data_IF_614686148060
#
_entry.id   IF_614686148060
#
_cell.length_a   1.000
_cell.length_b   1.000
_cell.length_c   1.000
_cell.angle_alpha   90.00
_cell.angle_beta   90.00
_cell.angle_gamma   90.00
#
_symmetry.space_group_name_H-M   'P 1'
#
loop_
_entity.id
_entity.type
_entity.pdbx_description
1 polymer ?
#
# COMPACT_ATOMS: atom_id res chain seq x y z
N UNK A 1 -18.33 -5.18 48.54
CA UNK A 1 -17.57 -6.27 48.21
C UNK A 1 -16.38 -5.25 47.47
N UNK A 2 -15.28 -5.39 48.01
CA UNK A 2 -13.82 -4.78 47.49
C UNK A 2 -13.61 -5.39 46.19
N UNK A 3 -13.64 -5.02 45.04
CA UNK A 3 -13.84 -5.25 43.85
C UNK A 3 -12.23 -5.29 43.42
N UNK A 4 -11.08 -6.44 43.03
CA UNK A 4 -9.98 -6.33 43.07
C UNK A 4 -9.71 -5.25 41.93
N UNK A 5 -8.52 -4.54 42.19
CA UNK A 5 -8.40 -3.82 41.30
C UNK A 5 -7.24 -4.34 40.51
N UNK A 6 -7.49 -4.43 38.90
CA UNK A 6 -6.63 -4.63 38.23
C UNK A 6 -5.57 -4.05 37.85
N UNK A 7 -4.34 -4.46 37.49
CA UNK A 7 -3.12 -4.41 37.27
C UNK A 7 -3.61 -3.00 36.14
N UNK A 8 -3.53 -2.59 35.93
CA UNK A 8 -4.40 -1.14 34.72
C UNK A 8 -2.85 -0.49 34.34
N UNK A 9 -1.77 -0.90 34.66
CA UNK A 9 -0.35 -0.69 34.11
C UNK A 9 -0.48 -1.45 33.09
N UNK A 10 -0.82 -2.64 32.91
CA UNK A 10 -1.00 -3.90 31.58
C UNK A 10 -1.55 -3.35 30.67
N UNK A 11 -2.81 -2.97 30.42
CA UNK A 11 -3.85 -2.48 30.11
C UNK A 11 -3.07 -1.18 28.80
N UNK A 12 -2.46 -0.20 29.34
CA UNK A 12 -1.79 0.62 28.10
C UNK A 12 -1.00 0.24 27.42
N UNK A 13 0.19 0.05 28.38
CA UNK A 13 1.10 -1.25 27.58
C UNK A 13 0.34 -1.89 26.12
N UNK A 14 -0.24 -3.19 26.63
CA UNK A 14 -1.15 -3.49 25.75
C UNK A 14 -1.92 -2.96 24.46
N UNK A 15 -2.40 -1.94 25.05
CA UNK A 15 -3.03 -0.94 23.87
C UNK A 15 -2.13 -0.56 22.83
N UNK A 16 -0.62 -0.02 23.57
CA UNK A 16 -0.02 0.60 22.77
C UNK A 16 0.85 -0.30 21.54
N UNK A 17 1.01 -1.40 22.03
CA UNK A 17 1.89 -2.40 21.54
C UNK A 17 0.75 -3.11 20.57
N UNK A 18 -0.73 -3.19 21.17
CA UNK A 18 -1.38 -3.57 19.74
C UNK A 18 -1.73 -2.80 18.36
N UNK A 19 -2.04 -1.63 18.89
CA UNK A 19 -1.78 -0.24 17.89
C UNK A 19 -0.50 -0.48 17.03
N UNK A 20 0.21 -0.39 17.57
CA UNK A 20 1.61 -0.89 16.80
C UNK A 20 1.88 -1.54 16.12
N UNK A 21 1.49 -2.98 16.37
CA UNK A 21 1.45 -4.39 15.59
C UNK A 21 -0.03 -4.29 14.61
N UNK A 22 -1.34 -3.68 14.80
CA UNK A 22 -1.48 -3.28 13.62
C UNK A 22 -1.44 -2.50 12.54
N UNK A 23 -0.41 -1.31 13.33
CA UNK A 23 -0.17 -0.26 12.15
C UNK A 23 1.03 -0.71 11.20
N UNK A 24 1.74 -1.93 11.83
CA UNK A 24 2.92 -2.50 11.37
C UNK A 24 2.46 -3.18 10.40
N UNK A 25 1.64 -4.33 10.66
CA UNK A 25 0.86 -5.27 9.45
C UNK A 25 -0.18 -4.12 8.32
N UNK A 26 -0.48 -3.03 8.55
CA UNK A 26 -1.10 -2.59 7.15
C UNK A 26 -0.11 -1.82 6.44
N UNK A 27 0.90 -1.30 6.64
CA UNK A 27 2.26 -1.03 5.97
C UNK A 27 2.81 -2.42 5.02
N UNK A 28 2.80 -3.77 5.97
CA UNK A 28 3.67 -4.95 5.40
C UNK A 28 2.48 -5.01 4.28
N UNK A 29 0.92 -4.88 4.31
CA UNK A 29 -0.04 -5.40 3.36
C UNK A 29 -0.40 -4.23 2.61
N UNK A 30 -0.19 -3.41 2.86
CA UNK A 30 -0.32 -2.12 1.88
C UNK A 30 1.26 -2.44 0.80
N UNK A 31 1.94 -2.88 1.08
CA UNK A 31 3.65 -3.08 0.22
C UNK A 31 3.32 -4.36 -0.58
N UNK A 32 2.85 -5.59 -0.31
CA UNK A 32 2.36 -6.57 -0.68
C UNK A 32 0.93 -6.50 -2.14
N UNK A 33 -0.03 -5.17 -1.54
CA UNK A 33 -0.83 -5.42 -2.54
C UNK A 33 -0.36 -4.29 -3.63
N UNK A 34 0.43 -3.74 -3.00
CA UNK A 34 1.35 -2.84 -4.25
C UNK A 34 2.06 -3.42 -5.14
N UNK A 35 2.81 -4.61 -4.71
CA UNK A 35 3.85 -5.07 -5.30
C UNK A 35 2.79 -6.45 -6.35
N UNK A 36 2.07 -6.68 -6.20
CA UNK A 36 1.06 -7.32 -6.94
C UNK A 36 0.44 -6.51 -7.67
N UNK A 37 0.02 -5.60 -7.67
CA UNK A 37 -0.31 -4.41 -9.15
C UNK A 37 0.45 -4.31 -9.71
N UNK A 38 1.49 -4.08 -9.09
CA UNK A 38 3.14 -3.77 -10.07
C UNK A 38 3.52 -4.95 -11.21
N UNK A 39 3.59 -6.23 -10.76
CA UNK A 39 3.16 -7.47 -11.58
C UNK A 39 2.50 -7.77 -12.54
N UNK A 40 1.07 -7.27 -12.03
CA UNK A 40 -0.23 -7.62 -12.99
C UNK A 40 -0.01 -6.62 -14.16
N UNK A 41 0.79 -5.28 -13.81
CA UNK A 41 0.65 -4.16 -14.67
C UNK A 41 1.69 -4.65 -15.87
N UNK A 42 2.85 -5.29 -15.38
CA UNK A 42 4.44 -5.72 -16.16
C UNK A 42 3.46 -6.78 -16.83
N UNK A 43 2.19 -7.23 -16.97
CA UNK A 43 1.82 -8.79 -17.56
C UNK A 43 1.03 -8.14 -18.65
N UNK A 44 -0.26 -7.09 -18.41
CA UNK A 44 -1.00 -6.70 -19.00
C UNK A 44 -0.42 -5.47 -20.67
N UNK A 45 0.39 -4.63 -19.62
CA UNK A 45 0.82 -3.67 -20.36
C UNK A 45 1.40 -3.93 -22.12
N UNK A 46 2.05 -5.15 -22.09
CA UNK A 46 3.07 -5.40 -23.56
C UNK A 46 1.72 -6.14 -24.51
N UNK A 47 1.12 -6.63 -23.46
CA UNK A 47 -0.18 -7.46 -24.43
C UNK A 47 -0.76 -6.24 -25.25
N UNK A 48 -1.55 -5.30 -24.65
CA UNK A 48 -2.03 -3.93 -24.64
C UNK A 48 -1.75 -3.41 -25.84
N UNK A 49 -0.64 -3.07 -25.51
CA UNK A 49 0.80 -2.15 -26.61
C UNK A 49 0.10 -3.34 -27.98
N UNK A 50 1.02 -4.70 -27.73
CA UNK A 50 0.80 -5.90 -28.97
C UNK A 50 -0.66 -4.94 -29.41
N UNK A 51 -1.20 -5.29 -29.33
CA UNK A 51 -3.03 -5.16 -29.44
C UNK A 51 -3.17 -4.18 -30.36
N UNK A 52 -2.66 -3.14 -29.73
CA UNK A 52 -3.18 -1.81 -30.48
C UNK A 52 -2.09 -1.28 -31.37
N UNK A 53 -0.76 -2.19 -31.80
CA UNK A 53 -0.28 -2.05 -32.78
C UNK A 53 -0.90 -2.83 -34.00
N UNK A 54 -1.26 -4.29 -33.65
CA UNK A 54 -1.89 -4.82 -34.59
C UNK A 54 -2.94 -4.66 -34.87
N UNK A 55 -4.09 -3.78 -33.67
CA UNK A 55 -5.66 -2.93 -34.70
C UNK A 55 -4.71 -1.57 -35.35
N UNK A 56 -3.62 -1.10 -35.36
CA UNK A 56 -3.27 -0.39 -35.97
C UNK A 56 -2.52 -0.22 -37.53
N UNK A 57 -1.85 -1.91 -37.23
CA UNK A 57 -1.45 -2.36 -38.87
C UNK A 57 -2.47 -2.59 -39.32
N UNK A 58 -3.57 -3.29 -39.19
CA UNK A 58 -4.76 -3.97 -39.68
C UNK A 58 -5.81 -2.83 -40.49
N UNK A 59 -5.99 -1.74 -39.90
CA UNK A 59 -6.61 -0.42 -40.29
C UNK A 59 -5.91 0.61 -41.51
N UNK A 60 -4.67 0.46 -41.20
CA UNK A 60 -3.63 1.44 -41.88
C UNK A 60 -3.38 0.40 -42.81
N UNK A 61 -2.62 -0.43 -43.28
CA UNK A 61 -1.82 -1.21 -44.10
C UNK A 61 -2.60 -1.99 -45.11
N UNK A 62 -4.19 -1.92 -44.93
CA UNK A 62 -4.63 -2.78 -46.04
C UNK A 62 -5.66 -1.59 -47.09
N UNK A 63 -5.81 -0.33 -46.33
CA UNK A 63 -6.84 0.60 -47.16
C UNK A 63 -5.50 1.00 -48.53
N UNK A 64 -6.15 0.73 -50.11
CA UNK A 64 -5.49 1.24 -50.96
C UNK A 64 -5.70 2.49 -51.53
N UNK A 65 -5.09 3.43 -51.72
CA UNK A 65 -5.61 4.84 -52.12
C UNK A 65 -6.50 4.54 -53.04
N UNK A 66 -7.19 5.34 -53.05
CA UNK A 66 -8.77 5.98 -53.40
C UNK A 66 -8.93 6.03 -55.23
N UNK A 67 -7.25 6.43 -55.35
CA UNK A 67 -6.89 6.50 -56.86
C UNK A 67 -6.65 5.15 -57.61
N UNK A 68 -6.12 4.06 -56.52
CA UNK A 68 -6.22 3.07 -57.08
C UNK A 68 -7.21 1.95 -57.22
N UNK A 69 -8.09 1.96 -56.45
CA UNK A 69 -9.41 1.54 -56.16
C UNK A 69 -10.25 2.04 -57.55
N UNK A 70 -9.92 3.13 -58.16
CA UNK A 70 -11.04 3.27 -59.51
C UNK A 70 -10.06 3.06 -60.88
N UNK A 71 -9.68 2.56 -60.82
CA UNK A 71 -8.33 1.88 -61.67
C UNK A 71 -9.34 0.34 -61.76
N UNK A 72 -9.69 -0.15 -60.61
CA UNK A 72 -9.65 -1.69 -60.54
C UNK A 72 -11.38 -1.86 -61.34
N UNK A 73 -10.98 -3.46 -61.72
CA UNK A 73 -11.89 -3.86 -62.68
C UNK A 73 -13.36 -4.41 -61.36
N UNK A 74 -14.62 -4.58 -62.08
CA UNK A 74 -15.70 -4.75 -60.98
C UNK A 74 -15.37 -6.10 -60.25
N UNK A 75 -15.13 -6.85 -60.57
CA UNK A 75 -14.24 -8.35 -59.89
C UNK A 75 -13.32 -8.68 -58.93
N UNK A 76 -11.90 -7.35 -59.24
CA UNK A 76 -10.90 -7.00 -58.21
C UNK A 76 -11.83 -6.05 -57.04
N UNK A 77 -12.49 -5.15 -57.68
CA UNK A 77 -13.61 -4.78 -56.71
C UNK A 77 -14.29 -5.26 -56.06
N UNK A 78 -14.76 -6.65 -56.39
CA UNK A 78 -15.70 -7.31 -55.42
C UNK A 78 -14.75 -8.12 -54.26
N UNK A 79 -13.30 -8.72 -54.48
CA UNK A 79 -12.38 -9.56 -54.17
C UNK A 79 -11.75 -8.60 -53.33
N UNK A 80 -11.32 -7.20 -53.75
CA UNK A 80 -11.20 -6.31 -52.17
C UNK A 80 -12.04 -6.15 -51.49
N UNK A 81 -13.18 -5.81 -51.73
CA UNK A 81 -14.60 -5.36 -50.93
C UNK A 81 -14.72 -6.80 -49.60
N UNK A 82 -14.38 -8.21 -50.30
CA UNK A 82 -14.30 -9.10 -49.22
C UNK A 82 -12.97 -8.95 -48.31
N UNK A 83 -11.97 -8.90 -49.04
CA UNK A 83 -11.18 -8.54 -48.11
C UNK A 83 -11.46 -7.50 -46.92
N UNK A 84 -11.63 -6.10 -47.51
CA UNK A 84 -12.37 -4.85 -46.54
C UNK A 84 -12.77 -5.53 -45.55
N UNK A 85 -13.71 -6.62 -45.38
CA UNK A 85 -15.09 -7.11 -44.52
C UNK A 85 -14.15 -7.89 -43.99
N UNK A 86 -13.42 -8.52 -44.02
CA UNK A 86 -12.19 -10.17 -43.06
C UNK A 86 -11.72 -9.32 -42.45
N UNK A 87 -11.20 -8.00 -43.00
CA UNK A 87 -9.62 -7.34 -42.16
C UNK A 87 -11.33 -6.67 -41.33
N UNK A 88 -11.77 -6.29 -41.75
CA UNK A 88 -12.74 -5.02 -40.39
C UNK A 88 -13.19 -6.29 -39.25
N UNK A 89 -13.88 -7.35 -39.82
CA UNK A 89 -13.95 -8.49 -38.81
C UNK A 89 -12.62 -8.91 -37.65
N UNK A 90 -12.09 -9.19 -38.09
CA UNK A 90 -10.29 -9.40 -37.67
C UNK A 90 -10.49 -8.18 -36.51
N UNK A 91 -10.24 -7.23 -37.09
CA UNK A 91 -10.06 -5.81 -36.10
C UNK A 91 -11.35 -5.92 -35.23
N UNK A 92 -12.42 -5.70 -35.14
CA UNK A 92 -13.55 -5.95 -34.15
C UNK A 92 -12.99 -6.84 -33.36
N UNK A 93 -12.98 -7.97 -33.73
CA UNK A 93 -11.99 -9.32 -32.72
C UNK A 93 -11.29 -8.53 -32.09
N UNK A 94 -10.09 -8.04 -32.38
CA UNK A 94 -8.83 -7.55 -31.46
C UNK A 94 -9.19 -6.53 -30.68
N UNK A 95 -10.09 -5.64 -30.91
CA UNK A 95 -10.71 -4.21 -30.12
C UNK A 95 -11.38 -4.95 -28.83
N UNK A 96 -12.22 -6.12 -29.29
CA UNK A 96 -13.29 -6.89 -28.45
C UNK A 96 -12.07 -7.21 -27.38
N UNK A 97 -10.96 -8.09 -27.64
CA UNK A 97 -9.83 -8.52 -27.00
C UNK A 97 -9.04 -7.64 -26.02
N UNK A 98 -8.75 -6.35 -27.05
CA UNK A 98 -8.13 -5.23 -26.19
C UNK A 98 -9.49 -4.52 -24.95
N UNK A 99 -10.36 -4.37 -25.71
CA UNK A 99 -11.81 -4.01 -24.50
C UNK A 99 -11.83 -4.97 -22.77
N UNK A 100 -11.93 -6.54 -23.46
CA UNK A 100 -12.00 -7.39 -21.99
C UNK A 100 -10.68 -7.25 -21.68
N UNK A 101 -9.55 -6.84 -22.08
CA UNK A 101 -8.26 -7.09 -21.01
C UNK A 101 -8.03 -5.80 -20.21
N UNK A 102 -8.66 -4.42 -21.14
CA UNK A 102 -8.80 -3.28 -20.44
C UNK A 102 -9.59 -3.37 -18.75
N UNK A 103 -10.42 -3.89 -19.51
CA UNK A 103 -11.97 -4.12 -18.65
C UNK A 103 -11.62 -4.80 -17.22
N UNK A 104 -10.76 -6.20 -17.58
CA UNK A 104 -10.19 -6.76 -16.18
C UNK A 104 -9.11 -5.92 -15.57
N UNK A 105 -8.40 -5.48 -16.42
CA UNK A 105 -7.25 -4.71 -15.54
C UNK A 105 -8.20 -3.13 -14.55
N UNK A 106 -8.81 -2.35 -14.89
CA UNK A 106 -9.13 -1.58 -14.50
C UNK A 106 -10.12 -2.28 -13.05
N UNK A 107 -11.05 -3.69 -13.12
CA UNK A 107 -11.40 -4.24 -12.21
C UNK A 107 -10.24 -4.28 -11.20
N UNK A 108 -9.40 -4.98 -11.59
CA UNK A 108 -7.92 -4.98 -10.60
C UNK A 108 -7.38 -4.00 -9.96
N UNK A 109 -7.26 -2.85 -10.95
CA UNK A 109 -6.98 -1.53 -9.86
C UNK A 109 -7.93 -0.96 -9.20
N UNK A 110 -9.55 -1.09 -9.57
CA UNK A 110 -10.54 -0.65 -8.47
C UNK A 110 -10.59 -1.14 -6.84
N UNK A 111 -10.40 -2.93 -7.48
CA UNK A 111 -9.95 -3.67 -5.75
C UNK A 111 -8.89 -3.54 -5.38
N UNK A 112 -7.89 -3.32 -5.96
CA UNK A 112 -6.33 -3.24 -4.99
C UNK A 112 -6.60 -1.79 -4.41
N UNK A 113 -7.17 -0.36 -4.91
CA UNK A 113 -7.13 1.02 -4.65
C UNK A 113 -8.36 0.71 -3.18
N UNK A 114 -9.60 0.37 -3.33
CA UNK A 114 -10.54 -0.41 -2.52
C UNK A 114 -9.60 -1.07 -1.11
N UNK A 115 -8.83 -2.01 -1.81
CA UNK A 115 -7.79 -2.78 -0.55
C UNK A 115 -7.06 -1.60 0.29
N UNK A 116 -6.02 -1.14 -0.87
CA UNK A 116 -5.31 0.25 -0.41
C UNK A 116 -5.82 0.94 0.93
N UNK A 117 -7.08 1.64 0.66
CA UNK A 117 -8.04 2.76 1.26
C UNK A 117 -8.40 1.92 2.79
N UNK A 118 -8.84 0.77 2.58
CA UNK A 118 -8.70 -0.22 3.72
C UNK A 118 -7.77 -0.36 4.59
N UNK A 119 -6.69 -0.80 4.13
CA UNK A 119 -5.12 -1.04 5.02
C UNK A 119 -5.02 0.21 5.11
N UNK A 120 -5.47 1.53 4.84
CA UNK A 120 -4.75 2.92 5.19
C UNK A 120 -5.93 3.47 6.66
N UNK A 121 -6.94 3.53 6.53
CA UNK A 121 -7.82 3.11 7.52
C UNK A 121 -7.55 2.40 8.51
N UNK A 122 -7.45 1.58 8.40
CA UNK A 122 -6.88 0.02 9.31
C UNK A 122 -5.09 0.65 10.24
N UNK A 123 -4.40 1.55 9.32
CA UNK A 123 -3.38 1.83 9.77
C UNK A 123 -3.24 2.83 10.46
N UNK A 124 -4.06 4.35 10.24
CA UNK A 124 -4.28 5.42 10.52
C UNK A 124 -5.46 5.03 12.35
N UNK A 125 -6.10 4.06 12.11
CA UNK A 125 -6.62 3.11 13.68
C UNK A 125 -5.56 2.68 14.26
N UNK A 126 -4.75 2.04 14.30
CA UNK A 126 -3.44 1.25 15.09
C UNK A 126 -2.88 2.46 15.28
N UNK A 127 -1.94 3.54 14.49
CA UNK A 127 -1.41 4.46 15.15
C UNK A 127 -1.91 5.50 15.73
N UNK A 128 -3.04 5.71 16.07
CA UNK A 128 -4.27 6.24 17.42
C UNK A 128 -4.15 5.80 18.16
N UNK A 129 -3.91 4.15 17.86
CA UNK A 129 -4.52 3.28 19.60
C UNK A 129 -2.72 3.39 19.87
N UNK A 130 -1.99 3.42 18.87
CA UNK A 130 -0.21 3.03 19.67
C UNK A 130 -0.57 4.62 20.12
N UNK A 131 -0.24 5.86 19.79
CA UNK A 131 -0.12 6.80 20.45
C UNK A 131 -1.31 7.06 21.67
N UNK A 132 -1.95 6.73 21.61
CA UNK A 132 -2.93 6.64 22.88
C UNK A 132 -2.94 5.83 24.10
N UNK A 133 -1.89 4.90 23.49
CA UNK A 133 -1.77 3.51 24.79
C UNK A 133 -0.26 4.29 25.15
N UNK A 134 0.60 4.61 24.07
CA UNK A 134 2.01 5.72 25.15
C UNK A 134 1.67 6.65 26.10
N UNK A 135 0.47 7.82 25.24
CA UNK A 135 0.44 8.77 25.76
C UNK A 135 -0.59 8.68 27.17
N UNK A 136 -1.18 7.68 27.85
CA UNK A 136 -1.82 6.41 28.67
C UNK A 136 -0.80 6.20 30.03
N UNK A 137 -0.12 5.34 29.33
CA UNK A 137 0.99 4.64 29.65
C UNK A 137 1.98 6.01 30.31
N UNK A 138 2.30 6.84 29.90
CA UNK A 138 3.52 7.85 30.47
C UNK A 138 2.95 9.11 31.46
N UNK A 139 1.13 9.87 31.04
CA UNK A 139 1.00 10.16 31.89
C UNK A 139 0.51 9.82 33.33
N UNK A 140 -0.26 8.80 32.98
CA UNK A 140 -0.37 7.67 34.52
C UNK A 140 0.35 6.54 35.03
N UNK A 141 1.73 6.32 34.42
CA UNK A 141 2.45 5.59 35.42
C UNK A 141 4.00 5.90 35.23
N UNK A 142 4.38 6.03 33.96
CA UNK A 142 5.52 6.25 33.77
C UNK A 142 6.49 7.79 34.48
N UNK A 143 5.37 8.88 34.18
CA UNK A 143 5.67 10.20 34.89
C UNK A 143 6.26 9.72 36.55
N UNK A 144 5.58 9.04 37.25
CA UNK A 144 5.51 9.28 38.54
C UNK A 144 6.65 7.78 38.61
N UNK A 145 7.21 7.21 38.35
CA UNK A 145 8.14 6.04 38.07
C UNK A 145 9.34 6.80 38.06
N UNK A 146 9.46 7.86 36.96
CA UNK A 146 10.42 8.23 36.50
C UNK A 146 10.91 9.66 37.64
N UNK A 147 9.86 10.00 38.66
CA UNK A 147 10.15 10.87 39.37
C UNK A 147 10.79 10.37 40.83
N UNK A 148 10.41 8.96 41.14
CA UNK A 148 10.63 8.31 42.24
C UNK A 148 12.01 7.91 41.93
N UNK A 149 11.73 7.40 40.90
CA UNK A 149 13.78 7.03 40.38
C UNK A 149 15.10 7.80 40.10
N UNK A 150 14.30 9.19 39.72
CA UNK A 150 15.07 10.73 40.15
C UNK A 150 15.22 11.04 41.18
N UNK A 151 14.15 10.89 42.47
CA UNK A 151 13.70 11.28 43.95
C UNK A 151 15.27 10.11 44.50
N UNK A 152 15.56 8.99 44.30
CA UNK A 152 16.08 8.32 44.85
C UNK A 152 17.91 8.36 44.41
N UNK A 153 18.38 8.34 43.29
CA UNK A 153 19.27 8.42 42.78
C UNK A 153 19.77 10.18 43.24
N UNK A 154 18.69 11.05 43.64
CA UNK A 154 19.55 12.76 44.16
C UNK A 154 19.99 11.97 45.59
N UNK A 155 19.43 10.98 46.34
CA UNK A 155 19.40 11.13 47.61
C UNK A 155 20.80 10.14 47.97
N UNK A 156 20.81 8.61 47.20
CA UNK A 156 22.17 8.19 46.97
C UNK A 156 23.45 8.63 46.63
N UNK A 157 23.28 9.84 45.96
CA UNK A 157 24.46 10.90 45.69
C UNK A 157 24.70 12.00 46.86
N UNK A 158 24.02 11.95 47.67
CA UNK A 158 23.84 12.32 48.98
C UNK A 158 24.27 12.12 49.77
N UNK A 159 24.52 10.76 50.42
CA UNK A 159 24.94 9.64 50.95
C UNK A 159 26.55 9.16 51.06
N UNK A 160 26.46 8.99 48.85
CA UNK A 160 28.33 9.09 48.89
C UNK A 160 28.92 10.48 48.99
N UNK A 161 28.57 11.21 48.86
CA UNK A 161 29.29 12.61 49.08
C UNK A 161 29.33 12.97 50.47
N UNK A 162 28.20 12.29 51.57
CA UNK A 162 28.71 12.47 53.13
C UNK A 162 30.01 11.72 53.55
N UNK A 163 29.83 10.40 53.02
CA UNK A 163 30.81 9.19 53.00
C UNK A 163 32.23 9.32 52.85
N UNK A 164 32.06 10.31 51.64
CA UNK A 164 33.63 10.72 50.93
C UNK A 164 33.84 11.79 52.04
N UNK A 165 32.85 13.10 52.88
CA UNK A 165 33.35 13.98 53.46
C UNK A 165 34.10 13.53 55.12
N UNK A 166 33.39 12.20 55.26
CA UNK A 166 33.63 11.77 56.44
C UNK A 166 34.63 10.75 56.05
N UNK A 167 35.26 10.05 55.07
CA UNK A 167 36.76 9.66 54.60
C UNK A 167 37.93 10.55 54.98
N UNK A 168 37.55 11.91 54.06
CA UNK A 168 38.51 12.69 54.33
C UNK A 168 39.32 13.26 55.59
N UNK A 169 37.91 13.60 56.48
CA UNK A 169 38.17 13.91 57.95
C UNK A 169 38.74 12.79 58.81
N UNK A 170 38.50 11.55 58.25
CA UNK A 170 39.72 10.44 59.18
C UNK A 170 40.82 10.32 58.86
N UNK A 171 41.23 10.56 57.19
CA UNK A 171 42.83 10.16 56.71
C UNK A 171 43.59 11.79 56.84
N UNK A 172 43.21 13.09 57.51
CA UNK A 172 43.89 14.12 57.75
C UNK A 172 43.58 14.33 59.12
#
# INVERSE_FOLDING_TARGET
>A
MNIPSLPTDNLYKFIALFGLVIFSFSIYFSYQIEEKLWLENYKYAPKMQKLEREIYTIQNENILPHEVLKEMGHEELKNYEELLQKIKKESEKKVAEANDIESNYDNLVDTTERNLNFYLAVGLTGGLLMILGFVLWYLKYQRYIDAEVKWNGEQYLKNIRKLKKKKVKKDG
#
